data_IF_779273857309
#
_entry.id   IF_779273857309
#
_cell.length_a   1.000
_cell.length_b   1.000
_cell.length_c   1.000
_cell.angle_alpha   90.00
_cell.angle_beta   90.00
_cell.angle_gamma   90.00
#
_symmetry.space_group_name_H-M   'P 1'
#
loop_
_entity.id
_entity.type
_entity.pdbx_description
1 polymer ?
#
# COMPACT_ATOMS: atom_id res chain seq x y z
N UNK A 1 -43.05 -22.65 13.18
CA UNK A 1 -42.06 -22.96 13.49
C UNK A 1 -40.67 -21.86 13.34
N UNK A 2 -41.03 -21.28 12.26
CA UNK A 2 -40.82 -19.84 11.94
C UNK A 2 -40.59 -18.65 12.22
N UNK A 3 -41.15 -18.33 12.91
CA UNK A 3 -41.44 -17.17 14.09
C UNK A 3 -40.87 -17.38 15.51
N UNK A 4 -40.54 -18.17 16.02
CA UNK A 4 -39.54 -18.36 17.06
C UNK A 4 -37.85 -18.08 16.17
N UNK A 5 -37.55 -18.46 15.56
CA UNK A 5 -36.07 -18.32 14.98
C UNK A 5 -35.74 -16.97 14.79
N UNK A 6 -36.94 -16.49 14.44
CA UNK A 6 -36.76 -14.88 13.95
C UNK A 6 -36.75 -13.97 15.04
N UNK A 7 -37.25 -13.92 16.07
CA UNK A 7 -37.38 -13.76 17.43
C UNK A 7 -36.12 -13.88 18.09
N UNK A 8 -35.22 -15.37 17.88
CA UNK A 8 -33.75 -15.76 18.48
C UNK A 8 -33.00 -14.93 17.39
N UNK A 9 -32.63 -14.35 16.54
CA UNK A 9 -31.96 -14.14 15.26
C UNK A 9 -31.97 -12.14 15.88
N UNK A 10 -33.23 -11.90 16.29
CA UNK A 10 -32.96 -10.07 16.51
C UNK A 10 -32.65 -9.78 17.89
N UNK A 11 -32.91 -10.76 19.01
CA UNK A 11 -32.30 -10.89 20.05
C UNK A 11 -30.90 -10.85 20.30
N UNK A 12 -30.50 -11.65 19.48
CA UNK A 12 -28.56 -12.13 19.29
C UNK A 12 -28.38 -10.45 18.33
N UNK A 13 -28.86 -10.33 17.19
CA UNK A 13 -28.30 -8.54 16.76
C UNK A 13 -28.56 -7.90 17.69
N UNK A 14 -29.48 -7.57 18.90
CA UNK A 14 -29.67 -6.49 19.41
C UNK A 14 -28.32 -6.52 21.14
N UNK A 15 -28.29 -8.05 21.18
CA UNK A 15 -26.97 -7.90 22.25
C UNK A 15 -26.44 -7.97 21.53
N UNK A 16 -25.26 -7.82 20.57
CA UNK A 16 -24.10 -7.78 19.84
C UNK A 16 -23.59 -6.26 19.55
N UNK A 17 -24.79 -5.55 19.07
CA UNK A 17 -25.10 -4.24 18.95
C UNK A 17 -24.79 -3.48 20.23
N UNK A 18 -25.30 -3.88 21.51
CA UNK A 18 -25.37 -3.33 22.64
C UNK A 18 -23.64 -3.81 23.12
N UNK A 19 -22.98 -4.94 22.89
CA UNK A 19 -21.83 -4.97 23.51
C UNK A 19 -20.78 -3.72 22.57
N UNK A 20 -21.43 -3.86 21.13
CA UNK A 20 -19.94 -3.15 20.37
C UNK A 20 -19.85 -1.56 20.52
N UNK A 21 -21.58 -1.36 20.81
CA UNK A 21 -21.28 0.00 21.54
C UNK A 21 -20.82 0.26 22.88
N UNK A 22 -20.73 -0.41 23.96
CA UNK A 22 -19.93 -0.25 25.01
C UNK A 22 -18.34 -0.28 25.17
N UNK A 23 -18.04 -1.59 23.67
CA UNK A 23 -16.76 -1.30 23.64
C UNK A 23 -16.36 0.18 23.13
N UNK A 24 -16.75 0.80 22.50
CA UNK A 24 -16.61 2.04 21.42
C UNK A 24 -16.09 3.18 22.81
N UNK A 25 -17.35 3.23 23.60
CA UNK A 25 -17.32 4.02 24.90
C UNK A 25 -16.26 3.86 25.42
N UNK A 26 -15.42 2.47 26.25
CA UNK A 26 -14.22 2.37 26.55
C UNK A 26 -13.30 2.91 26.13
N UNK A 27 -13.12 2.78 24.55
CA UNK A 27 -12.02 2.86 24.00
C UNK A 27 -11.93 4.67 24.12
N UNK A 28 -12.82 5.18 23.64
CA UNK A 28 -13.05 6.34 23.64
C UNK A 28 -12.75 7.29 25.10
N UNK A 29 -12.77 6.52 26.48
CA UNK A 29 -12.58 7.34 27.73
C UNK A 29 -11.24 6.75 27.86
N UNK A 30 -10.59 5.75 27.44
CA UNK A 30 -8.86 5.57 27.29
C UNK A 30 -7.90 6.56 26.73
N UNK A 31 -8.69 6.81 25.38
CA UNK A 31 -7.85 7.98 24.46
C UNK A 31 -7.61 9.53 25.27
N UNK A 32 -8.62 9.72 25.92
CA UNK A 32 -9.03 11.04 27.20
C UNK A 32 -7.98 11.08 28.15
N UNK A 33 -7.21 9.84 28.36
CA UNK A 33 -6.54 9.71 29.81
C UNK A 33 -5.31 9.75 29.76
N UNK A 34 -4.64 10.13 28.36
CA UNK A 34 -3.40 10.16 28.00
C UNK A 34 -2.52 11.38 27.53
N UNK A 35 -3.35 12.65 27.52
CA UNK A 35 -2.94 13.90 27.35
C UNK A 35 -2.67 14.08 28.56
N UNK A 36 -1.48 14.34 30.07
CA UNK A 36 -1.05 14.80 30.32
C UNK A 36 1.05 15.51 30.02
N UNK A 37 1.01 16.47 29.76
CA UNK A 37 2.11 17.24 30.80
C UNK A 37 3.76 17.31 29.77
N UNK A 38 4.14 17.53 28.74
CA UNK A 38 5.75 17.58 29.08
C UNK A 38 5.23 19.74 29.07
N UNK A 39 5.81 20.15 30.06
CA UNK A 39 5.87 21.61 30.43
C UNK A 39 7.82 21.45 30.16
N UNK A 40 7.82 22.18 29.32
CA UNK A 40 8.62 23.76 29.69
C UNK A 40 10.28 23.55 30.63
N UNK A 41 11.34 23.87 29.53
CA UNK A 41 12.16 24.39 30.06
C UNK A 41 13.22 25.34 29.10
N UNK A 42 13.11 26.62 29.17
CA UNK A 42 14.23 27.66 28.15
C UNK A 42 15.14 28.05 28.80
N UNK A 43 16.00 28.34 27.67
CA UNK A 43 17.22 29.72 28.32
C UNK A 43 18.77 29.50 28.05
N UNK A 44 19.20 29.82 26.55
CA UNK A 44 19.48 31.19 26.89
C UNK A 44 21.49 31.23 26.84
N UNK A 45 22.22 32.54 26.63
CA UNK A 45 22.55 32.58 25.08
C UNK A 45 24.56 32.43 24.75
N UNK A 46 25.03 33.42 24.01
CA UNK A 46 25.86 33.53 23.58
C UNK A 46 27.21 33.71 23.79
N UNK A 47 28.53 33.77 23.34
CA UNK A 47 29.50 34.78 23.42
C UNK A 47 30.35 34.27 22.22
N UNK A 48 30.56 35.54 21.58
CA UNK A 48 31.68 35.62 20.50
C UNK A 48 33.03 35.90 20.99
N UNK A 49 33.96 35.41 20.49
CA UNK A 49 35.53 36.40 20.29
C UNK A 49 35.90 35.32 18.72
N UNK A 50 36.65 36.38 17.76
CA UNK A 50 37.29 36.38 16.46
C UNK A 50 38.48 35.99 16.73
N UNK A 51 38.93 34.74 15.72
CA UNK A 51 40.29 35.20 14.32
C UNK A 51 41.34 35.02 15.06
N UNK A 52 42.60 34.27 14.55
CA UNK A 52 43.10 33.86 13.39
C UNK A 52 43.38 33.15 13.14
N UNK A 53 43.68 32.43 12.58
CA UNK A 53 44.34 31.27 11.52
C UNK A 53 46.03 30.06 11.32
N UNK A 54 45.40 28.92 11.28
CA UNK A 54 46.04 27.98 10.56
C UNK A 54 46.65 27.46 11.46
N UNK A 55 46.20 26.04 11.70
CA UNK A 55 46.48 24.91 10.99
C UNK A 55 45.87 23.33 11.57
N UNK A 56 45.46 22.61 10.53
CA UNK A 56 45.30 21.42 10.73
C UNK A 56 44.69 20.61 11.98
N UNK A 57 43.73 20.67 12.45
CA UNK A 57 43.12 19.53 13.08
C UNK A 57 41.57 18.85 12.98
N UNK A 58 41.21 17.63 12.57
CA UNK A 58 40.25 16.76 12.31
C UNK A 58 39.26 17.23 12.55
N UNK A 59 38.23 17.54 11.25
CA UNK A 59 36.90 17.77 11.29
C UNK A 59 35.94 16.38 11.90
N UNK A 60 35.66 16.45 13.14
CA UNK A 60 34.91 15.44 13.37
C UNK A 60 33.00 16.47 13.18
N UNK A 61 33.13 16.09 11.83
CA UNK A 61 31.69 16.15 11.22
C UNK A 61 30.51 14.74 11.15
N UNK A 62 29.81 15.12 12.16
CA UNK A 62 28.68 13.92 12.27
C UNK A 62 28.46 13.30 10.93
N UNK A 63 29.15 11.92 11.14
CA UNK A 63 29.06 10.74 9.86
C UNK A 63 27.51 10.72 9.97
N UNK A 64 26.56 10.65 9.55
CA UNK A 64 25.10 10.10 9.01
C UNK A 64 25.89 9.13 8.20
N UNK A 65 25.35 7.70 9.08
CA UNK A 65 25.59 6.60 8.29
C UNK A 65 24.81 6.69 6.63
N UNK A 66 25.33 6.85 5.72
CA UNK A 66 25.04 6.54 4.15
C UNK A 66 25.19 5.08 4.39
N UNK A 67 24.47 4.38 3.70
CA UNK A 67 24.16 3.14 3.17
C UNK A 67 23.58 2.08 4.20
N UNK A 68 21.90 2.48 4.91
CA UNK A 68 21.33 1.22 4.82
C UNK A 68 20.80 0.36 3.33
N UNK A 69 22.08 -0.36 2.94
CA UNK A 69 21.71 -1.72 1.63
C UNK A 69 20.55 -2.42 2.68
N UNK A 70 19.34 -2.06 1.59
CA UNK A 70 18.18 -2.88 1.95
C UNK A 70 18.62 -4.40 1.66
N UNK A 71 17.81 -4.64 2.85
CA UNK A 71 18.35 -6.85 2.55
C UNK A 71 17.17 -7.48 1.44
N UNK A 72 18.29 -7.84 0.40
CA UNK A 72 18.05 -8.40 -0.69
C UNK A 72 16.17 -9.23 0.15
N UNK A 73 15.31 -8.88 -1.21
CA UNK A 73 14.14 -10.00 -0.52
C UNK A 73 15.14 -11.95 -0.60
N UNK A 74 14.13 -12.09 0.60
CA UNK A 74 14.74 -13.46 0.33
C UNK A 74 14.77 -14.46 -1.12
N UNK A 75 15.54 -15.52 -0.83
CA UNK A 75 16.26 -16.24 -2.47
C UNK A 75 14.74 -17.20 -2.57
N UNK A 76 14.14 -17.61 -1.40
CA UNK A 76 12.96 -18.18 -2.08
C UNK A 76 11.68 -17.61 -1.46
N UNK A 77 10.46 -18.09 -1.64
CA UNK A 77 9.80 -16.84 -1.92
C UNK A 77 8.65 -17.11 0.02
N UNK A 78 8.59 -16.57 0.71
CA UNK A 78 8.04 -16.89 1.86
C UNK A 78 7.14 -17.88 1.57
N UNK A 79 6.43 -18.23 2.99
CA UNK A 79 4.82 -18.98 2.85
C UNK A 79 3.88 -17.98 3.31
N UNK A 80 4.33 -16.91 3.56
CA UNK A 80 3.61 -15.77 4.52
C UNK A 80 3.17 -14.19 2.89
N UNK A 81 4.05 -14.73 1.65
CA UNK A 81 3.79 -13.60 0.37
C UNK A 81 2.42 -13.98 -0.09
N UNK A 82 2.00 -12.40 0.14
CA UNK A 82 0.46 -11.91 -0.62
C UNK A 82 0.89 -10.70 -1.32
N UNK A 83 0.39 -10.14 -1.67
CA UNK A 83 -0.07 -9.19 -2.31
C UNK A 83 -1.61 -8.14 -2.68
N UNK A 84 -1.63 -6.93 -2.70
CA UNK A 84 -2.61 -6.84 -3.00
C UNK A 84 -2.49 -5.20 -4.35
N UNK A 85 -2.90 -5.14 -5.66
CA UNK A 85 -2.69 -3.46 -6.36
C UNK A 85 -3.91 -3.54 -6.53
N UNK A 86 -4.41 -2.01 -6.51
CA UNK A 86 -5.19 -1.26 -7.23
C UNK A 86 -5.05 -0.27 -8.12
N UNK A 87 -5.37 -0.37 -8.96
CA UNK A 87 -4.97 0.39 -10.75
C UNK A 87 -5.94 1.04 -11.97
N UNK A 88 -5.61 1.48 -12.36
CA UNK A 88 -6.02 2.29 -13.60
C UNK A 88 -6.81 3.58 -13.01
N UNK A 89 -7.50 4.12 -14.38
CA UNK A 89 -8.44 5.23 -13.96
C UNK A 89 -8.72 6.15 -13.10
N UNK A 90 -9.39 5.25 -12.47
CA UNK A 90 -10.06 5.62 -10.59
C UNK A 90 -9.68 4.83 -9.77
N UNK A 91 -8.47 3.79 -9.77
CA UNK A 91 -7.74 2.62 -8.66
C UNK A 91 -9.05 1.83 -8.75
N UNK A 92 -9.90 1.48 -9.28
CA UNK A 92 -11.30 0.61 -9.31
C UNK A 92 -10.53 -1.45 -9.58
N UNK A 93 -10.17 -1.33 -10.28
CA UNK A 93 -9.28 -2.11 -10.27
C UNK A 93 -8.67 -2.92 -9.33
N UNK A 94 -9.10 -4.03 -9.17
CA UNK A 94 -8.07 -5.09 -7.97
C UNK A 94 -7.90 -6.19 -8.30
N UNK A 95 -6.74 -6.50 -7.66
CA UNK A 95 -6.24 -8.31 -7.65
C UNK A 95 -5.63 -8.48 -6.43
N UNK A 96 -5.98 -9.03 -5.63
CA UNK A 96 -6.24 -9.13 -4.07
C UNK A 96 -5.48 -10.84 -3.68
N UNK A 97 -4.75 -11.12 -3.60
CA UNK A 97 -4.17 -12.39 -2.71
C UNK A 97 -4.26 -12.69 -1.47
N UNK A 98 -4.31 -11.24 -0.88
CA UNK A 98 -4.90 -11.90 0.70
C UNK A 98 -6.71 -12.53 1.02
N UNK A 99 -7.28 -11.74 0.18
CA UNK A 99 -8.73 -11.70 -0.02
C UNK A 99 -9.18 -12.86 -0.78
N UNK A 100 -8.13 -13.74 -1.50
CA UNK A 100 -8.26 -14.34 -3.00
C UNK A 100 -9.75 -13.74 -3.86
N UNK A 101 -9.60 -12.29 -4.41
CA UNK A 101 -10.34 -11.37 -5.34
C UNK A 101 -9.98 -10.68 -6.44
N UNK A 102 -10.49 -10.81 -7.43
CA UNK A 102 -9.90 -9.90 -8.52
C UNK A 102 -11.37 -8.99 -9.01
N UNK A 103 -11.03 -7.80 -8.70
CA UNK A 103 -12.04 -6.91 -9.12
C UNK A 103 -12.28 -5.94 -9.91
N UNK A 104 -13.14 -5.64 -11.16
CA UNK A 104 -12.91 -5.41 -12.45
C UNK A 104 -13.48 -3.89 -12.76
N UNK A 105 -12.89 -2.90 -12.94
CA UNK A 105 -13.90 -1.64 -13.47
C UNK A 105 -14.50 -1.80 -14.75
N UNK A 106 -15.80 -1.69 -14.23
CA UNK A 106 -16.73 -1.83 -15.74
C UNK A 106 -17.08 -0.20 -15.74
N UNK A 107 -16.20 0.38 -15.58
CA UNK A 107 -15.99 1.78 -15.78
C UNK A 107 -18.17 3.01 -15.53
N UNK A 108 -18.78 3.06 -16.43
CA UNK A 108 -19.91 3.58 -16.37
C UNK A 108 -21.01 2.44 -15.20
N UNK A 109 -20.48 1.11 -14.87
CA UNK A 109 -21.38 0.29 -14.53
C UNK A 109 -20.69 -0.39 -13.46
N UNK A 110 -19.93 0.73 -12.48
CA UNK A 110 -19.30 0.26 -11.18
C UNK A 110 -18.74 -0.95 -11.08
N UNK A 111 -17.99 -1.92 -10.50
CA UNK A 111 -17.41 -2.98 -10.59
C UNK A 111 -17.88 -4.66 -10.30
N UNK A 112 -17.01 -5.32 -10.67
CA UNK A 112 -17.72 -6.95 -10.90
C UNK A 112 -16.61 -7.61 -9.91
N UNK A 113 -16.68 -8.72 -9.34
CA UNK A 113 -15.91 -9.74 -8.27
C UNK A 113 -16.04 -10.67 -8.75
N UNK A 114 -14.57 -11.43 -9.08
CA UNK A 114 -14.56 -12.85 -8.99
C UNK A 114 -13.79 -13.48 -7.76
N UNK A 115 -14.00 -14.58 -7.32
CA UNK A 115 -12.24 -15.53 -6.98
C UNK A 115 -11.73 -15.60 -7.60
N UNK A 116 -10.78 -15.43 -7.14
CA UNK A 116 -9.10 -14.75 -7.46
C UNK A 116 -8.65 -16.51 -7.06
N UNK A 117 -7.42 -17.62 -7.95
CA UNK A 117 -6.72 -18.17 -7.90
C UNK A 117 -5.67 -18.37 -8.10
N UNK A 118 -4.70 -18.22 -7.77
CA UNK A 118 -3.17 -18.19 -8.71
C UNK A 118 -2.39 -19.23 -7.62
N UNK A 119 -1.82 -20.29 -8.90
CA UNK A 119 -1.02 -21.22 -8.36
C UNK A 119 -0.02 -21.18 -7.51
N UNK A 120 1.04 -21.75 -7.28
CA UNK A 120 2.19 -21.92 -6.57
C UNK A 120 3.17 -21.63 -7.31
N UNK A 121 2.98 -21.87 -8.34
CA UNK A 121 3.88 -21.48 -9.43
C UNK A 121 3.88 -20.03 -9.99
N UNK A 122 2.68 -19.54 -10.56
CA UNK A 122 2.54 -18.34 -10.75
C UNK A 122 2.51 -17.11 -9.62
N UNK A 123 2.65 -17.51 -8.28
CA UNK A 123 2.98 -16.80 -6.98
C UNK A 123 4.59 -16.51 -7.54
N UNK A 124 4.98 -17.74 -7.47
CA UNK A 124 6.47 -17.99 -7.43
C UNK A 124 6.94 -17.02 -8.92
N UNK A 125 6.08 -17.10 -9.69
CA UNK A 125 6.61 -16.41 -10.77
C UNK A 125 6.74 -15.03 -10.49
N UNK A 126 5.90 -13.80 -10.61
CA UNK A 126 5.63 -13.15 -9.16
C UNK A 126 6.56 -12.49 -8.51
N UNK A 127 6.70 -13.40 -7.55
CA UNK A 127 7.44 -13.07 -6.39
C UNK A 127 9.40 -12.90 -7.12
N UNK A 128 9.49 -13.94 -8.30
CA UNK A 128 10.96 -13.95 -8.76
C UNK A 128 10.90 -12.23 -9.23
N UNK A 129 9.99 -11.37 -9.92
CA UNK A 129 9.84 -10.45 -10.46
C UNK A 129 10.07 -9.54 -9.30
N UNK A 130 9.18 -9.67 -8.80
CA UNK A 130 9.01 -8.64 -7.36
C UNK A 130 10.79 -8.38 -7.04
N UNK A 131 11.59 -10.17 -6.54
CA UNK A 131 12.67 -9.96 -5.76
C UNK A 131 13.96 -9.16 -6.96
N UNK A 132 13.92 -10.05 -8.59
CA UNK A 132 14.75 -9.16 -9.22
C UNK A 132 14.75 -7.33 -9.22
N UNK A 133 13.63 -6.87 -9.17
CA UNK A 133 13.24 -5.34 -8.93
C UNK A 133 13.91 -4.78 -7.58
N UNK A 134 14.01 -5.76 -6.60
CA UNK A 134 13.79 -4.96 -5.03
C UNK A 134 12.53 -4.48 -4.63
N UNK A 135 11.26 -5.15 -4.92
CA UNK A 135 10.40 -4.40 -4.79
C UNK A 135 10.23 -3.94 -3.04
N UNK A 136 10.50 -4.17 -2.29
CA UNK A 136 11.06 -3.52 -1.14
C UNK A 136 11.80 -2.30 -0.62
N UNK A 137 12.54 -2.43 -1.73
CA UNK A 137 13.66 -1.37 -1.26
C UNK A 137 13.30 -0.35 -2.29
N UNK A 138 12.34 -0.47 -3.30
CA UNK A 138 11.87 0.90 -4.31
C UNK A 138 11.16 1.98 -3.47
N UNK A 139 11.87 3.34 -3.94
CA UNK A 139 12.09 4.45 -3.42
C UNK A 139 11.64 5.64 -4.76
N UNK A 140 10.83 6.85 -4.18
CA UNK A 140 11.41 8.04 -5.12
C UNK A 140 10.11 7.46 -6.73
N UNK A 141 8.86 7.00 -5.92
CA UNK A 141 8.61 6.25 -7.56
C UNK A 141 7.68 7.31 -8.03
N UNK A 142 7.53 8.70 -7.83
CA UNK A 142 6.45 9.70 -8.78
C UNK A 142 7.81 10.88 -8.45
N UNK A 143 7.67 11.39 -10.27
CA UNK A 143 9.01 12.93 -9.85
C UNK A 143 8.71 13.91 -9.84
N UNK A 144 9.87 14.27 -8.86
CA UNK A 144 9.51 15.17 -7.80
C UNK A 144 9.18 16.97 -8.45
N UNK A 145 9.62 17.38 -9.75
CA UNK A 145 8.97 18.51 -10.17
C UNK A 145 8.56 17.92 -11.99
N UNK A 146 7.35 18.03 -11.91
CA UNK A 146 6.53 17.12 -12.75
C UNK A 146 6.56 18.41 -13.80
N UNK A 147 6.80 18.56 -15.15
CA UNK A 147 6.42 19.56 -16.06
C UNK A 147 5.21 19.83 -16.60
N UNK A 148 4.29 18.39 -16.58
CA UNK A 148 3.39 18.07 -18.16
C UNK A 148 2.65 17.41 -16.51
N UNK A 149 0.75 17.70 -16.73
CA UNK A 149 -0.50 17.07 -16.05
C UNK A 149 -0.79 16.18 -17.65
N UNK A 150 -1.55 15.00 -17.26
CA UNK A 150 -2.70 14.49 -18.28
C UNK A 150 -3.87 13.96 -17.08
N UNK A 151 -5.09 13.58 -17.95
CA UNK A 151 -6.35 13.37 -17.86
C UNK A 151 -6.95 12.48 -18.87
N UNK A 152 -7.54 11.22 -19.18
CA UNK A 152 -7.56 10.59 -17.70
C UNK A 152 -5.76 10.36 -17.63
N UNK A 153 -5.78 9.94 -16.10
CA UNK A 153 -4.91 9.14 -15.56
C UNK A 153 -4.52 7.65 -15.10
N UNK A 154 -3.91 7.09 -14.68
CA UNK A 154 -3.85 6.09 -13.60
C UNK A 154 -3.29 6.13 -12.44
N UNK A 155 -3.71 5.64 -11.38
CA UNK A 155 -2.90 5.42 -9.84
C UNK A 155 -2.77 4.26 -9.98
N UNK A 156 -1.31 3.79 -9.25
CA UNK A 156 -1.87 2.12 -8.90
C UNK A 156 -1.48 2.90 -7.33
N UNK A 157 -1.08 1.67 -6.37
CA UNK A 157 -1.23 1.46 -4.96
C UNK A 157 -0.74 -0.10 -5.21
N UNK A 158 0.24 -0.66 -4.09
CA UNK A 158 0.46 -1.72 -3.88
C UNK A 158 0.15 -1.81 -2.08
N UNK A 159 0.10 -2.95 -1.78
CA UNK A 159 0.22 -3.85 -0.16
C UNK A 159 0.64 -4.89 -0.67
N UNK A 160 2.14 -5.18 0.02
CA UNK A 160 2.80 -6.22 -0.38
C UNK A 160 3.54 -7.32 1.76
N UNK A 161 2.97 -8.31 1.57
CA UNK A 161 3.56 -9.22 2.85
C UNK A 161 4.26 -9.79 2.64
N UNK A 162 5.32 -9.95 3.12
CA UNK A 162 6.43 -11.11 2.85
C UNK A 162 7.51 -10.69 4.26
N UNK A 163 8.03 -11.95 4.59
CA UNK A 163 8.92 -12.34 5.54
C UNK A 163 7.91 -11.57 7.09
N UNK A 164 6.96 -11.31 7.24
CA UNK A 164 6.32 -10.94 8.41
C UNK A 164 6.02 -9.68 8.33
N UNK A 165 6.18 -8.56 7.44
CA UNK A 165 6.39 -7.22 7.22
C UNK A 165 5.63 -6.91 6.14
N UNK A 166 4.81 -5.92 6.41
CA UNK A 166 4.17 -5.37 5.14
C UNK A 166 4.85 -4.14 4.67
N UNK A 167 5.19 -3.73 3.14
CA UNK A 167 5.55 -2.49 2.48
C UNK A 167 4.15 -2.52 1.55
N UNK A 168 4.39 -0.95 1.20
CA UNK A 168 3.38 -0.12 0.50
C UNK A 168 4.23 0.87 -0.11
N UNK A 169 3.60 1.06 -1.61
CA UNK A 169 4.29 1.43 -2.88
C UNK A 169 3.00 2.44 -3.38
N UNK A 170 3.17 3.80 -3.75
CA UNK A 170 2.09 4.23 -4.66
C UNK A 170 2.68 4.93 -5.85
N UNK A 171 2.25 5.26 -7.12
CA UNK A 171 2.97 6.06 -8.11
C UNK A 171 1.22 6.79 -8.67
N UNK A 172 1.80 7.85 -9.39
CA UNK A 172 0.88 8.65 -10.03
C UNK A 172 0.83 8.20 -11.13
N UNK A 173 0.04 8.36 -12.42
CA UNK A 173 -0.30 8.45 -13.85
C UNK A 173 0.08 9.63 -14.43
N UNK A 174 -0.50 10.92 -13.41
CA UNK A 174 -0.87 12.12 -13.36
C UNK A 174 0.19 12.71 -14.21
N UNK A 175 1.32 12.78 -14.29
CA UNK A 175 2.07 13.45 -15.04
C UNK A 175 2.85 12.34 -16.26
N UNK A 176 2.94 13.11 -17.26
CA UNK A 176 3.71 12.32 -18.40
C UNK A 176 4.66 11.36 -18.39
N UNK A 177 5.13 11.60 -17.01
CA UNK A 177 7.22 10.88 -16.77
C UNK A 177 6.87 10.13 -15.76
N UNK A 178 7.18 8.87 -16.05
CA UNK A 178 7.57 7.98 -14.64
C UNK A 178 8.76 8.15 -14.27
N UNK A 179 8.92 7.60 -13.19
CA UNK A 179 10.21 6.99 -12.78
C UNK A 179 11.11 5.90 -13.36
N UNK A 180 11.81 5.03 -13.37
CA UNK A 180 12.22 4.07 -13.96
C UNK A 180 11.69 2.93 -12.83
N UNK A 181 11.23 3.39 -11.51
CA UNK A 181 11.17 2.09 -10.73
C UNK A 181 9.41 2.23 -10.21
N UNK A 182 8.54 3.48 -11.11
CA UNK A 182 7.16 3.11 -11.16
C UNK A 182 6.81 2.66 -12.81
N UNK A 183 7.57 2.32 -13.40
CA UNK A 183 7.58 1.64 -14.67
C UNK A 183 8.13 0.33 -14.77
N UNK A 184 8.97 -0.15 -14.12
CA UNK A 184 9.15 -1.09 -13.90
C UNK A 184 7.57 -1.79 -12.93
N UNK A 185 7.59 -1.03 -12.27
CA UNK A 185 6.01 -1.26 -11.26
C UNK A 185 4.66 -1.96 -12.15
N UNK A 186 4.49 -0.96 -13.05
CA UNK A 186 3.75 -0.73 -14.18
C UNK A 186 3.33 -2.01 -14.89
N UNK A 187 5.16 -1.97 -15.46
CA UNK A 187 5.32 -3.62 -15.84
C UNK A 187 5.18 -4.86 -15.25
N UNK A 188 5.09 -4.76 -14.11
CA UNK A 188 4.85 -5.95 -13.36
C UNK A 188 3.19 -5.96 -12.86
N UNK A 189 2.57 -5.00 -12.74
CA UNK A 189 0.98 -5.33 -12.47
C UNK A 189 0.75 -5.52 -13.92
N UNK A 190 1.11 -4.97 -15.28
CA UNK A 190 0.49 -5.82 -16.50
C UNK A 190 0.60 -7.04 -17.00
N UNK A 191 1.84 -7.53 -15.78
CA UNK A 191 1.86 -8.76 -16.00
C UNK A 191 1.14 -9.90 -15.03
N UNK A 192 0.95 -9.55 -14.26
CA UNK A 192 -0.36 -10.15 -13.06
C UNK A 192 -2.21 -9.78 -14.10
N UNK A 193 -2.00 -8.37 -14.28
CA UNK A 193 -2.84 -8.74 -14.80
C UNK A 193 -3.49 -9.25 -16.16
N UNK A 194 -2.40 -9.28 -16.88
CA UNK A 194 -2.36 -10.51 -18.31
C UNK A 194 -2.91 -11.66 -17.73
N UNK A 195 -1.99 -12.83 -16.55
CA UNK A 195 -2.18 -13.74 -16.23
C UNK A 195 -3.55 -13.74 -15.29
N UNK A 196 -4.27 -12.59 -14.40
CA UNK A 196 -5.16 -12.95 -14.10
C UNK A 196 -6.49 -12.92 -15.12
N UNK A 197 -6.63 -12.23 -16.01
CA UNK A 197 -7.14 -12.08 -17.46
C UNK A 197 -7.62 -13.55 -18.18
N UNK A 198 -6.89 -14.35 -18.21
CA UNK A 198 -6.72 -15.49 -18.81
C UNK A 198 -7.33 -16.36 -17.63
N UNK A 199 -7.86 -16.30 -16.61
CA UNK A 199 -8.39 -16.79 -15.73
C UNK A 199 -10.15 -17.32 -16.23
N UNK A 200 -10.57 -18.34 -16.08
CA UNK A 200 -11.81 -18.57 -16.52
C UNK A 200 -13.02 -17.26 -15.52
N UNK A 201 -12.79 -17.26 -14.38
CA UNK A 201 -13.74 -16.76 -13.39
C UNK A 201 -13.81 -15.24 -13.65
N UNK A 202 -12.32 -15.07 -14.56
CA UNK A 202 -12.13 -13.54 -14.98
C UNK A 202 -12.80 -13.38 -16.14
N UNK A 203 -12.78 -14.06 -17.14
CA UNK A 203 -14.01 -14.05 -18.41
C UNK A 203 -14.71 -13.96 -18.31
N UNK A 204 -15.38 -14.19 -16.80
CA UNK A 204 -16.80 -14.23 -16.50
C UNK A 204 -17.64 -13.15 -16.23
N UNK A 205 -16.73 -12.10 -16.08
CA UNK A 205 -17.02 -10.79 -15.83
C UNK A 205 -17.65 -9.98 -16.74
N UNK A 206 -18.67 -9.14 -16.29
CA UNK A 206 -19.11 -8.59 -17.34
C UNK A 206 -18.29 -7.44 -18.01
N UNK A 207 -18.42 -7.14 -19.15
CA UNK A 207 -17.66 -6.37 -20.39
C UNK A 207 -17.76 -4.59 -19.84
N UNK A 208 -16.81 -4.16 -19.45
CA UNK A 208 -16.83 -2.78 -19.57
C UNK A 208 -17.49 -2.23 -20.02
N UNK A 209 -18.54 -0.96 -19.84
CA UNK A 209 -19.03 -0.05 -20.93
C UNK A 209 -18.66 1.57 -20.63
N UNK A 210 -18.31 2.18 -21.76
CA UNK A 210 -17.89 3.60 -21.66
C UNK A 210 -16.35 3.78 -21.60
N UNK A 211 -16.14 5.08 -21.35
CA UNK A 211 -14.68 5.39 -20.91
C UNK A 211 -14.75 6.41 -20.16
N UNK A 212 -13.34 6.72 -19.60
CA UNK A 212 -13.13 8.43 -19.00
C UNK A 212 -12.50 9.22 -20.00
N UNK A 213 -13.22 10.55 -19.46
CA UNK A 213 -13.54 12.06 -20.33
C UNK A 213 -11.92 12.51 -19.67
#
# INVERSE_FOLDING_TARGET
MQSKRNRLRQRARLQAKGIQLAMLLLIMALLLASCRTVEEMAGTPMKETEEHAAKETEEQSAKRPEGQANSPMPAEMPDDFAFAVQYGVTSKNRIDTFEHRVTKDLVSDGTADAELQLSREELESIYAKMREMNVTGLANLNVEHPSCQQIPYTDDSWTIRLGGKQYYLAWTGKYCELTQDAKSLQELRDYIAAMVQKKEAYKQLPTARGGYD
#
